data_IF_875571332595
#
_entry.id   IF_875571332595
#
_cell.length_a   1.000
_cell.length_b   1.000
_cell.length_c   1.000
_cell.angle_alpha   90.00
_cell.angle_beta   90.00
_cell.angle_gamma   90.00
#
_symmetry.space_group_name_H-M   'P 1'
#
loop_
_entity.id
_entity.type
_entity.pdbx_description
1 polymer ?
#
# COMPACT_ATOMS: atom_id res chain seq x y z
N UNK A 1 2.84 -20.32 -7.61
CA UNK A 1 1.62 -19.64 -7.37
C UNK A 1 1.99 -18.37 -5.43
N UNK A 2 1.79 -19.41 -4.33
CA UNK A 2 2.32 -18.92 -3.52
C UNK A 2 3.28 -17.93 -3.29
N UNK A 3 4.50 -17.95 -3.97
CA UNK A 3 5.47 -16.90 -4.26
C UNK A 3 5.23 -15.19 -4.95
N UNK A 4 4.08 -15.09 -5.74
CA UNK A 4 3.79 -13.58 -5.96
C UNK A 4 3.23 -12.93 -5.07
N UNK A 5 2.32 -13.79 -4.17
CA UNK A 5 1.78 -13.22 -2.67
C UNK A 5 2.35 -13.40 -1.65
N UNK A 6 3.54 -14.38 -1.74
CA UNK A 6 4.37 -13.85 -0.95
C UNK A 6 5.34 -12.89 -0.72
N UNK A 7 6.01 -12.37 -2.56
CA UNK A 7 6.16 -11.01 -2.68
C UNK A 7 5.96 -9.92 -2.31
N UNK A 8 4.19 -9.99 -2.83
CA UNK A 8 3.09 -8.60 -2.43
C UNK A 8 3.23 -8.18 -1.09
N UNK A 9 3.85 -9.54 0.00
CA UNK A 9 4.20 -9.32 1.48
C UNK A 9 5.37 -8.91 1.85
N UNK A 10 6.41 -9.20 1.01
CA UNK A 10 7.78 -9.55 1.33
C UNK A 10 8.36 -8.32 0.75
N UNK A 11 7.37 -6.98 0.18
CA UNK A 11 7.81 -5.85 -0.21
C UNK A 11 9.03 -4.79 0.13
N UNK A 12 9.52 -4.00 -0.62
CA UNK A 12 11.08 -3.61 -0.46
C UNK A 12 11.07 -3.19 1.40
N UNK A 13 12.13 -4.05 1.77
CA UNK A 13 12.81 -3.61 3.03
C UNK A 13 13.27 -2.61 3.32
N UNK A 14 13.05 -1.66 2.56
CA UNK A 14 13.72 -0.02 2.48
C UNK A 14 12.82 0.70 4.16
N UNK A 15 13.50 1.04 5.10
CA UNK A 15 12.32 1.75 6.06
C UNK A 15 12.33 2.64 5.52
N UNK A 16 10.93 3.53 5.85
CA UNK A 16 10.94 5.00 5.45
C UNK A 16 11.51 6.00 6.22
N UNK A 17 11.93 7.01 5.12
CA UNK A 17 12.88 7.90 5.98
C UNK A 17 12.94 8.45 7.06
N UNK A 18 13.78 8.14 8.09
CA UNK A 18 13.76 8.74 9.26
C UNK A 18 14.39 10.69 9.39
N UNK A 19 13.08 10.87 9.54
CA UNK A 19 13.83 12.95 9.55
C UNK A 19 13.41 12.91 11.12
N UNK A 20 14.00 13.99 11.56
CA UNK A 20 13.91 15.16 12.73
C UNK A 20 12.56 15.98 12.54
N UNK A 21 11.42 15.19 13.02
CA UNK A 21 10.28 16.26 13.12
C UNK A 21 10.19 16.67 14.49
N UNK A 22 9.50 17.59 13.93
CA UNK A 22 8.75 18.83 15.00
C UNK A 22 7.94 18.26 15.77
N UNK A 23 7.69 18.03 17.37
CA UNK A 23 6.96 17.72 18.16
C UNK A 23 5.27 17.81 17.71
N UNK A 24 4.87 16.77 17.43
CA UNK A 24 3.17 16.73 16.93
C UNK A 24 2.99 17.36 15.54
N UNK A 25 3.87 16.87 14.81
CA UNK A 25 3.52 16.79 13.32
C UNK A 25 2.80 15.99 12.96
N UNK A 26 1.94 16.56 11.90
CA UNK A 26 0.96 15.91 11.20
C UNK A 26 1.49 14.91 9.55
N UNK A 27 1.63 14.11 9.86
CA UNK A 27 2.60 13.32 8.44
C UNK A 27 1.13 12.41 6.94
N UNK A 28 1.53 12.82 5.97
CA UNK A 28 0.88 12.47 4.93
C UNK A 28 1.64 11.41 4.60
N UNK A 29 1.54 9.84 4.27
CA UNK A 29 1.74 8.63 3.48
C UNK A 29 1.67 8.75 2.22
N UNK A 30 2.14 8.66 1.27
CA UNK A 30 1.68 8.36 -0.11
C UNK A 30 2.73 7.43 -0.80
N UNK A 31 1.76 6.08 -0.88
CA UNK A 31 2.72 4.94 -1.70
C UNK A 31 1.10 4.02 -2.09
N UNK A 32 2.04 2.81 -2.90
CA UNK A 32 0.99 1.79 -3.24
C UNK A 32 1.62 1.31 -2.05
N UNK A 33 1.89 1.48 -1.26
CA UNK A 33 2.25 0.53 0.07
C UNK A 33 2.92 -0.94 -0.02
N UNK A 34 3.29 -0.96 -1.46
CA UNK A 34 4.03 -3.03 -1.34
C UNK A 34 4.89 -2.68 -0.48
N UNK A 35 4.88 -3.35 0.56
CA UNK A 35 5.83 -3.27 1.81
C UNK A 35 5.67 -3.99 2.72
N UNK A 36 6.86 -4.72 3.60
CA UNK A 36 6.09 -5.63 5.12
C UNK A 36 5.42 -4.95 5.96
N UNK A 37 3.77 -5.33 6.50
CA UNK A 37 3.53 -4.59 7.11
C UNK A 37 3.25 -4.35 8.49
N UNK A 38 4.89 -5.19 9.14
CA UNK A 38 4.94 -5.54 10.37
C UNK A 38 6.21 -3.84 10.66
N UNK A 39 6.83 -3.88 9.75
CA UNK A 39 7.83 -2.75 9.34
C UNK A 39 7.17 -1.41 9.13
N UNK A 40 6.24 -1.43 8.36
CA UNK A 40 5.23 0.07 8.45
C UNK A 40 4.39 0.25 10.21
N UNK A 41 4.15 -1.01 10.66
CA UNK A 41 3.32 -1.00 11.91
C UNK A 41 4.28 0.04 12.92
N UNK A 42 5.90 -0.79 13.02
CA UNK A 42 6.79 -0.23 13.64
C UNK A 42 7.16 1.36 13.71
N UNK A 43 6.95 1.98 12.19
CA UNK A 43 7.55 2.85 12.09
C UNK A 43 6.12 3.80 12.37
N UNK A 44 5.15 3.53 12.23
CA UNK A 44 3.65 4.68 12.66
C UNK A 44 3.43 4.23 13.98
N UNK A 45 3.65 3.26 14.71
CA UNK A 45 3.91 3.33 15.85
C UNK A 45 4.93 4.19 16.69
N UNK A 46 6.20 4.19 16.06
CA UNK A 46 7.15 5.38 16.48
C UNK A 46 6.69 6.23 16.70
N UNK A 47 6.02 7.13 15.39
CA UNK A 47 5.46 8.28 15.23
C UNK A 47 4.54 8.80 16.01
N UNK A 48 3.53 7.93 15.93
CA UNK A 48 2.25 8.11 17.41
C UNK A 48 2.70 8.25 18.50
N UNK A 49 3.75 7.59 19.34
CA UNK A 49 4.39 7.38 20.42
C UNK A 49 5.29 8.82 20.87
N UNK A 50 5.46 9.58 19.18
CA UNK A 50 5.90 11.48 19.81
C UNK A 50 4.59 12.11 19.63
N UNK A 51 3.32 11.61 19.37
CA UNK A 51 2.15 12.58 19.58
C UNK A 51 1.95 12.79 17.71
N UNK A 52 2.66 12.19 17.04
CA UNK A 52 2.41 12.72 15.35
C UNK A 52 0.89 11.94 15.35
N UNK A 53 0.10 12.90 13.90
CA UNK A 53 -0.81 12.47 13.41
C UNK A 53 -0.83 12.23 12.42
N UNK A 54 -1.62 11.38 11.84
CA UNK A 54 -1.25 11.01 10.23
C UNK A 54 -2.37 10.39 9.44
N UNK A 55 -2.05 10.40 7.86
CA UNK A 55 -3.09 9.54 7.23
C UNK A 55 -1.92 8.79 5.95
N UNK A 56 -2.58 7.94 5.63
CA UNK A 56 -2.16 7.02 4.57
C UNK A 56 -3.12 6.91 3.45
N UNK A 57 -2.28 7.40 2.60
CA UNK A 57 -2.93 7.36 1.20
C UNK A 57 -2.77 6.54 0.27
N UNK A 58 -3.26 5.68 -0.51
CA UNK A 58 -2.63 4.19 -0.84
C UNK A 58 -2.74 4.57 -2.71
N UNK A 59 -1.91 4.96 -3.35
CA UNK A 59 -2.12 4.98 -4.53
C UNK A 59 -1.74 3.70 -5.46
N UNK A 60 -2.63 3.18 -6.31
CA UNK A 60 -3.23 2.02 -6.83
C UNK A 60 -3.40 2.11 -8.67
N UNK A 61 -2.88 1.74 -9.51
CA UNK A 61 -3.62 1.27 -10.54
C UNK A 61 -4.48 0.53 -11.13
N UNK A 62 -5.82 0.96 -11.88
CA UNK A 62 -6.82 0.08 -11.66
C UNK A 62 -6.50 -1.53 -12.59
N UNK A 63 -5.74 -1.21 -13.08
CA UNK A 63 -4.61 -2.22 -14.08
C UNK A 63 -4.37 -3.32 -13.37
N UNK A 64 -3.29 -3.31 -12.08
CA UNK A 64 -3.23 -4.15 -11.03
C UNK A 64 -4.15 -4.58 -10.23
N UNK A 65 -5.03 -4.15 -10.23
CA UNK A 65 -6.34 -4.89 -9.82
C UNK A 65 -7.11 -5.92 -11.00
N UNK A 66 -7.19 -5.48 -11.60
CA UNK A 66 -8.45 -6.03 -12.60
C UNK A 66 -7.50 -6.66 -14.02
N UNK A 67 -6.06 -6.97 -13.67
CA UNK A 67 -5.29 -7.90 -14.39
C UNK A 67 -5.52 -8.35 -16.01
N UNK A 68 -5.89 -7.21 -16.49
CA UNK A 68 -7.07 -7.15 -18.01
C UNK A 68 -5.79 -8.22 -18.77
N UNK A 69 -5.09 -9.11 -18.69
CA UNK A 69 -4.11 -9.42 -19.71
C UNK A 69 -5.07 -10.83 -19.72
N UNK A 70 -5.23 -10.64 -21.32
CA UNK A 70 -5.35 -12.58 -21.63
C UNK A 70 -4.24 -13.24 -22.72
N UNK A 71 -4.64 -14.26 -22.39
CA UNK A 71 -3.48 -15.31 -23.30
C UNK A 71 -2.39 -15.98 -22.41
N UNK A 72 -1.35 -16.09 -22.55
CA UNK A 72 -0.10 -16.50 -22.37
C UNK A 72 0.71 -15.51 -21.84
N UNK A 73 0.28 -15.38 -20.42
CA UNK A 73 1.29 -13.99 -19.63
C UNK A 73 2.21 -14.50 -19.09
N UNK A 74 3.46 -14.05 -19.50
CA UNK A 74 5.07 -14.42 -19.09
C UNK A 74 4.71 -13.63 -17.43
N UNK A 75 4.30 -13.79 -16.64
CA UNK A 75 4.67 -12.73 -15.39
C UNK A 75 6.83 -12.48 -15.35
N UNK A 76 6.76 -11.67 -15.38
CA UNK A 76 8.58 -11.59 -14.85
C UNK A 76 8.41 -10.42 -13.74
N UNK A 77 8.88 -11.21 -12.82
CA UNK A 77 9.18 -10.63 -11.16
C UNK A 77 9.70 -9.13 -11.61
N UNK A 78 9.04 -7.97 -10.65
CA UNK A 78 9.37 -6.55 -11.20
C UNK A 78 10.78 -6.13 -10.88
N UNK A 79 11.66 -7.16 -10.00
CA UNK A 79 12.97 -7.01 -9.53
C UNK A 79 14.00 -7.96 -9.76
N UNK A 80 14.19 -8.20 -10.81
CA UNK A 80 15.30 -9.39 -11.69
C UNK A 80 15.13 -10.79 -11.84
N UNK A 81 13.57 -11.10 -11.23
CA UNK A 81 13.66 -12.66 -11.32
C UNK A 81 13.12 -13.07 -12.56
N UNK A 82 13.67 -14.73 -13.19
CA UNK A 82 13.56 -15.17 -14.04
C UNK A 82 11.92 -15.86 -14.53
N UNK A 83 11.84 -16.06 -15.85
CA UNK A 83 9.83 -16.18 -16.24
C UNK A 83 9.40 -16.57 -15.23
N UNK A 84 8.15 -16.54 -14.50
CA UNK A 84 6.87 -17.43 -14.45
C UNK A 84 6.00 -17.57 -15.16
N UNK A 85 5.78 -18.86 -16.05
CA UNK A 85 4.84 -19.32 -16.77
C UNK A 85 3.49 -19.81 -15.59
N UNK A 86 2.55 -19.36 -15.66
CA UNK A 86 1.48 -19.06 -15.11
C UNK A 86 0.14 -19.61 -16.21
N UNK A 87 -0.01 -21.24 -16.17
CA UNK A 87 -0.77 -21.79 -17.37
C UNK A 87 -2.70 -21.31 -16.87
N UNK A 88 -3.00 -21.31 -16.08
CA UNK A 88 -4.14 -20.73 -15.82
C UNK A 88 -4.33 -19.33 -15.52
N UNK A 89 -5.11 -18.26 -16.28
CA UNK A 89 -4.86 -16.63 -15.45
C UNK A 89 -6.28 -16.36 -14.67
N UNK A 90 -6.75 -17.49 -14.52
CA UNK A 90 -8.08 -17.67 -13.65
C UNK A 90 -7.87 -17.54 -12.26
N UNK A 91 -7.47 -18.49 -12.10
CA UNK A 91 -6.72 -18.99 -10.25
C UNK A 91 -6.27 -18.12 -10.06
N UNK A 92 -4.80 -17.39 -10.48
CA UNK A 92 -3.67 -16.50 -10.24
C UNK A 92 -4.83 -15.09 -9.81
N UNK A 93 -5.52 -14.65 -10.48
CA UNK A 93 -6.52 -13.22 -10.25
C UNK A 93 -6.98 -13.45 -9.01
N UNK A 94 -7.55 -14.46 -8.50
CA UNK A 94 -8.10 -14.70 -7.42
C UNK A 94 -7.53 -14.75 -6.02
N UNK A 95 -6.20 -15.52 -6.13
CA UNK A 95 -5.34 -15.76 -5.11
C UNK A 95 -4.85 -14.09 -4.69
N UNK A 96 -4.34 -13.69 -6.12
CA UNK A 96 -3.82 -12.13 -6.52
C UNK A 96 -4.70 -11.06 -5.00
N UNK A 97 -5.72 -10.94 -6.00
CA UNK A 97 -6.55 -10.09 -5.37
C UNK A 97 -7.22 -10.54 -3.76
N UNK A 98 -7.05 -11.68 -3.46
CA UNK A 98 -7.29 -12.15 -2.30
C UNK A 98 -5.85 -11.33 -1.29
N UNK A 99 -4.63 -11.33 -1.69
CA UNK A 99 -3.19 -11.52 -1.04
C UNK A 99 -3.59 -9.28 -1.18
N UNK A 100 -4.06 -9.00 -2.25
CA UNK A 100 -4.09 -7.56 -2.03
C UNK A 100 -5.36 -6.81 -1.22
N UNK A 101 -6.33 -7.59 -0.94
CA UNK A 101 -7.81 -7.46 -0.11
C UNK A 101 -6.63 -7.81 1.39
N UNK A 102 -6.36 -8.61 1.81
CA UNK A 102 -5.76 -8.97 2.95
C UNK A 102 -4.38 -7.98 3.69
N UNK A 103 -3.87 -7.32 2.80
CA UNK A 103 -2.74 -6.44 2.55
C UNK A 103 -2.96 -4.66 2.82
N UNK A 104 -4.30 -5.04 2.07
CA UNK A 104 -5.18 -3.50 2.29
C UNK A 104 -6.12 -3.65 3.62
N UNK A 105 -6.83 -4.71 4.54
CA UNK A 105 -6.97 -5.12 5.73
C UNK A 105 -6.15 -4.20 6.64
N UNK A 106 -4.62 -5.21 6.42
CA UNK A 106 -3.83 -4.87 7.40
C UNK A 106 -3.29 -3.08 7.08
N UNK A 107 -3.13 -2.84 6.20
CA UNK A 107 -2.64 -1.08 6.17
C UNK A 107 -4.22 -0.35 7.00
N UNK A 108 -4.88 -0.53 6.83
CA UNK A 108 -6.24 0.38 7.42
C UNK A 108 -6.13 -0.33 8.98
N UNK A 109 -6.27 -1.43 9.53
CA UNK A 109 -5.52 -1.84 10.57
C UNK A 109 -4.60 -0.88 11.40
N UNK A 110 -3.16 -0.63 10.62
CA UNK A 110 -2.50 0.38 10.93
C UNK A 110 -2.48 1.25 11.46
N UNK A 111 -3.16 2.04 10.48
CA UNK A 111 -4.00 3.60 10.55
C UNK A 111 -4.77 3.47 11.33
N UNK A 112 -5.85 2.97 11.69
CA UNK A 112 -6.62 3.01 13.02
C UNK A 112 -6.16 2.45 14.46
N UNK A 113 -5.52 1.47 14.67
CA UNK A 113 -4.13 1.19 15.56
C UNK A 113 -3.40 2.76 16.16
N UNK A 114 -3.54 3.63 15.06
CA UNK A 114 -2.49 4.66 15.15
C UNK A 114 -3.46 6.03 15.58
N UNK A 115 -4.68 5.82 15.40
CA UNK A 115 -5.81 7.04 15.30
C UNK A 115 -5.03 7.98 14.05
N UNK A 116 -4.72 7.03 13.14
CA UNK A 116 -4.95 7.82 11.48
C UNK A 116 -6.06 7.41 10.74
N UNK A 117 -5.73 8.16 9.49
CA UNK A 117 -7.27 7.92 8.98
C UNK A 117 -6.21 7.13 7.55
N UNK A 118 -6.80 5.94 6.97
CA UNK A 118 -6.51 6.05 5.45
C UNK A 118 -7.60 6.01 4.36
N UNK A 119 -6.92 5.96 3.01
CA UNK A 119 -7.90 6.11 1.70
C UNK A 119 -7.19 5.51 0.61
N UNK A 120 -7.68 5.18 -0.66
CA UNK A 120 -7.31 4.41 -1.71
C UNK A 120 -7.34 6.03 -2.45
N UNK A 121 -6.15 5.69 -3.79
CA UNK A 121 -6.81 6.37 -4.69
C UNK A 121 -5.97 5.84 -6.09
N UNK A 122 -7.08 5.69 -7.26
CA UNK A 122 -6.51 5.39 -7.99
C UNK A 122 -6.47 6.01 -9.26
N UNK A 123 -5.15 5.92 -10.17
CA UNK A 123 -4.86 6.75 -10.97
C UNK A 123 -5.24 6.75 -12.29
N UNK A 124 -6.36 6.43 -12.58
CA UNK A 124 -7.65 6.87 -13.14
C UNK A 124 -8.64 7.77 -13.36
N UNK A 125 -8.23 7.86 -12.16
CA UNK A 125 -9.21 8.99 -11.62
C UNK A 125 -8.73 10.56 -10.91
N UNK A 126 -9.44 11.45 -11.39
CA UNK A 126 -8.24 12.40 -11.11
C UNK A 126 -8.55 12.75 -9.52
N UNK A 127 -6.81 13.45 -9.07
CA UNK A 127 -6.75 13.53 -7.86
C UNK A 127 -7.02 14.70 -7.02
N UNK A 128 -7.68 15.34 -7.63
CA UNK A 128 -8.32 16.35 -7.03
C UNK A 128 -9.41 15.76 -5.79
N UNK A 129 -10.31 14.84 -5.90
CA UNK A 129 -10.87 14.37 -4.62
C UNK A 129 -9.76 13.88 -3.37
N UNK A 130 -8.96 13.05 -3.57
CA UNK A 130 -7.75 12.77 -2.90
C UNK A 130 -7.05 13.93 -2.22
N UNK A 131 -6.83 14.59 -2.63
CA UNK A 131 -6.47 16.29 -2.65
C UNK A 131 -7.37 16.93 -1.67
N UNK A 132 -8.11 16.95 -1.44
CA UNK A 132 -9.32 18.00 -1.10
C UNK A 132 -9.24 17.00 -0.04
N UNK A 133 -9.66 15.96 0.36
CA UNK A 133 -9.93 15.02 1.57
C UNK A 133 -8.87 14.70 2.39
N UNK A 134 -7.54 14.84 1.76
CA UNK A 134 -6.23 15.14 2.59
C UNK A 134 -6.53 16.50 2.92
N UNK A 135 -6.49 17.38 2.66
CA UNK A 135 -6.89 19.00 3.33
C UNK A 135 -7.39 18.91 4.47
N UNK A 136 -8.78 18.22 4.04
CA UNK A 136 -9.92 18.55 5.00
C UNK A 136 -9.34 17.34 6.36
N UNK A 137 -8.68 16.62 6.04
CA UNK A 137 -7.95 15.78 7.35
C UNK A 137 -6.56 16.85 8.31
N UNK A 138 -6.00 17.27 7.00
CA UNK A 138 -5.36 18.28 7.86
C UNK A 138 -5.66 19.30 8.68
N UNK A 139 -6.70 19.19 8.32
CA UNK A 139 -7.63 21.47 8.98
C UNK A 139 -7.68 20.67 9.99
N UNK A 140 -8.32 19.31 10.67
CA UNK A 140 -8.44 19.08 11.74
C UNK A 140 -7.60 19.22 12.97
N UNK A 141 -8.10 19.67 13.97
CA UNK A 141 -7.00 20.27 15.42
C UNK A 141 -6.88 18.62 15.79
#
# INVERSE_FOLDING_TARGET
LPRLAAELAAGQDEPLPERDLPRNAQLVLLSDFLMDLAQLERQVRHWRDRGHTGHLLQIVDPAEEVLPYQGRVQFVGLEGEGPLLVSEAGSLRHDYARCVAEHRAGLVSIARAAGWSFAVHHTDQSASPALLGLYAALAQP
#
